data_IF_521340207626
#
_entry.id   IF_521340207626
#
_cell.length_a   1.000
_cell.length_b   1.000
_cell.length_c   1.000
_cell.angle_alpha   90.00
_cell.angle_beta   90.00
_cell.angle_gamma   90.00
#
_symmetry.space_group_name_H-M   'P 1'
#
loop_
_entity.id
_entity.type
_entity.pdbx_description
1 polymer ?
#
# COMPACT_ATOMS: atom_id res chain seq x y z
N UNK A 1 17.41 -0.83 -6.05
CA UNK A 1 16.39 -2.06 -7.40
C UNK A 1 16.56 -1.41 -8.67
N UNK A 2 16.41 -2.71 -9.69
CA UNK A 2 16.29 -2.13 -10.77
C UNK A 2 14.29 -2.02 -10.93
N UNK A 3 14.01 -0.95 -11.80
CA UNK A 3 12.89 -0.60 -12.26
C UNK A 3 12.46 -0.92 -13.18
N UNK A 4 12.88 -1.95 -14.30
CA UNK A 4 12.68 -2.34 -15.44
C UNK A 4 11.50 -3.97 -15.34
N UNK A 5 11.78 -4.38 -14.25
CA UNK A 5 10.94 -5.31 -14.39
C UNK A 5 9.34 -4.69 -13.82
N UNK A 6 9.45 -3.67 -13.12
CA UNK A 6 8.38 -2.70 -12.85
C UNK A 6 7.52 -2.00 -14.26
N UNK A 7 8.40 -1.75 -14.81
CA UNK A 7 8.05 -1.30 -15.79
C UNK A 7 7.43 -1.68 -17.09
N UNK A 8 7.94 -3.07 -17.33
CA UNK A 8 7.73 -4.18 -18.39
C UNK A 8 6.00 -4.53 -17.42
N UNK A 9 5.60 -5.04 -16.20
CA UNK A 9 4.37 -4.99 -16.11
C UNK A 9 3.22 -3.95 -15.95
N UNK A 10 4.00 -2.44 -16.28
CA UNK A 10 3.21 -1.61 -16.52
C UNK A 10 2.91 -1.49 -18.01
N UNK A 11 3.76 -1.41 -18.91
CA UNK A 11 3.51 -2.06 -20.65
C UNK A 11 2.37 -3.03 -20.66
N UNK A 12 2.82 -3.98 -19.82
CA UNK A 12 1.90 -5.66 -20.47
C UNK A 12 0.51 -4.92 -19.68
N UNK A 13 0.35 -4.25 -19.12
CA UNK A 13 -0.68 -3.95 -18.16
C UNK A 13 -1.59 -4.66 -17.51
N UNK A 14 -0.21 -5.55 -16.73
CA UNK A 14 -0.16 -6.66 -15.71
C UNK A 14 -0.14 -6.25 -14.29
N UNK A 15 -1.57 -5.33 -13.68
CA UNK A 15 -1.72 -5.20 -12.59
C UNK A 15 -1.23 -5.59 -11.30
N UNK A 16 -1.58 -6.85 -11.60
CA UNK A 16 -1.05 -8.71 -10.45
C UNK A 16 0.58 -8.31 -10.20
N UNK A 17 1.15 -8.19 -11.29
CA UNK A 17 2.45 -8.45 -11.82
C UNK A 17 3.43 -7.37 -11.26
N UNK A 18 2.53 -6.19 -11.47
CA UNK A 18 3.33 -4.67 -11.13
C UNK A 18 2.65 -5.24 -9.25
N UNK A 19 1.65 -4.90 -8.82
CA UNK A 19 1.42 -5.27 -7.39
C UNK A 19 2.10 -5.96 -6.53
N UNK A 20 2.48 -6.98 -7.17
CA UNK A 20 3.51 -8.06 -6.54
C UNK A 20 5.12 -7.29 -6.25
N UNK A 21 5.73 -6.36 -7.18
CA UNK A 21 6.69 -5.52 -7.32
C UNK A 21 6.95 -4.60 -6.68
N UNK A 22 5.89 -4.30 -6.07
CA UNK A 22 5.66 -2.95 -4.87
C UNK A 22 5.91 -2.94 -3.53
N UNK A 23 7.50 -2.56 -3.19
CA UNK A 23 8.37 -2.65 -2.34
C UNK A 23 9.12 -1.70 -2.21
N UNK A 24 9.04 -1.65 -0.74
CA UNK A 24 10.23 -0.45 -0.13
C UNK A 24 11.53 -1.19 1.02
N UNK A 25 13.12 -1.19 0.32
CA UNK A 25 13.51 -1.61 1.45
C UNK A 25 13.65 -0.88 3.10
N UNK A 26 13.38 0.21 3.11
CA UNK A 26 13.43 0.83 4.29
C UNK A 26 12.31 0.30 5.00
N UNK A 27 11.08 -0.20 4.55
CA UNK A 27 9.89 -0.39 5.07
C UNK A 27 10.31 -1.33 6.51
N UNK A 28 10.92 -2.35 6.22
CA UNK A 28 11.04 -3.13 7.85
C UNK A 28 12.22 -2.28 8.28
N UNK A 29 12.98 -1.41 8.17
CA UNK A 29 13.60 -0.94 9.39
C UNK A 29 12.72 -0.31 9.89
N UNK A 30 12.18 1.15 9.56
CA UNK A 30 11.13 2.14 9.75
C UNK A 30 9.89 0.86 10.56
N UNK A 31 9.65 -0.11 10.22
CA UNK A 31 8.30 -0.79 10.96
C UNK A 31 9.35 -1.45 12.23
N UNK A 32 10.20 -1.31 12.18
CA UNK A 32 11.21 -2.16 13.21
C UNK A 32 11.49 -0.98 14.78
N UNK A 33 11.46 0.12 14.32
CA UNK A 33 12.03 1.40 15.00
C UNK A 33 10.24 1.85 15.34
N UNK A 34 9.37 2.09 14.80
CA UNK A 34 8.23 2.74 15.11
C UNK A 34 7.08 1.61 15.10
N UNK A 35 6.36 1.18 16.35
CA UNK A 35 5.27 0.49 16.50
C UNK A 35 4.04 0.83 16.21
N UNK A 36 4.18 1.65 15.76
CA UNK A 36 2.44 2.15 15.61
C UNK A 36 2.37 2.10 14.05
N UNK A 37 3.61 2.59 12.87
CA UNK A 37 3.34 2.24 11.33
C UNK A 37 2.97 0.47 11.30
N UNK A 38 4.01 0.04 11.92
CA UNK A 38 3.89 -1.22 12.04
C UNK A 38 2.36 -1.99 12.37
N UNK A 39 1.42 -1.61 13.63
CA UNK A 39 0.49 -1.62 13.51
C UNK A 39 -0.50 -1.30 12.17
N UNK A 40 -0.65 -0.03 12.08
CA UNK A 40 -1.57 0.57 10.81
C UNK A 40 -0.76 -0.45 9.53
N UNK A 41 0.20 -1.26 9.16
CA UNK A 41 0.65 -2.08 8.42
C UNK A 41 -0.06 -2.71 8.65
N UNK A 42 0.07 -3.64 9.53
CA UNK A 42 -0.61 -4.89 10.15
C UNK A 42 -1.89 -4.62 9.38
N UNK A 43 -2.54 -3.83 10.08
CA UNK A 43 -4.24 -3.65 10.00
C UNK A 43 -4.39 -3.21 8.36
N UNK A 44 -3.44 -2.40 7.99
CA UNK A 44 -4.29 -2.74 6.55
C UNK A 44 -3.76 -4.06 5.50
N UNK A 45 -2.93 -4.40 5.95
CA UNK A 45 -2.58 -6.09 5.42
C UNK A 45 -3.55 -7.17 5.64
N UNK A 46 -4.47 -6.95 7.07
CA UNK A 46 -5.71 -7.62 7.42
C UNK A 46 -6.92 -7.14 6.57
N UNK A 47 -6.81 -6.25 6.20
CA UNK A 47 -8.02 -5.76 5.37
C UNK A 47 -7.94 -5.69 4.00
N UNK A 48 -6.73 -5.26 3.17
CA UNK A 48 -6.79 -5.29 1.97
C UNK A 48 -5.82 -6.37 1.79
N UNK A 49 -5.14 -7.06 2.45
CA UNK A 49 -3.93 -7.87 1.66
C UNK A 49 -2.53 -7.34 1.22
N UNK A 50 -1.58 -8.00 1.29
CA UNK A 50 -0.29 -7.18 0.88
C UNK A 50 0.05 -6.93 0.11
N UNK A 51 -0.69 -7.20 -1.09
CA UNK A 51 0.14 -6.79 -2.36
C UNK A 51 -0.55 -5.34 -2.65
N UNK A 52 0.50 -5.21 -3.08
CA UNK A 52 0.33 -3.52 -3.95
C UNK A 52 0.34 -2.31 -2.69
N UNK A 53 0.53 -2.90 -1.34
CA UNK A 53 0.73 -2.44 -0.45
C UNK A 53 1.94 -1.66 0.22
N UNK A 54 2.47 -0.91 0.18
CA UNK A 54 3.76 0.11 0.20
C UNK A 54 3.93 1.18 0.97
N UNK A 55 4.77 1.21 1.43
CA UNK A 55 5.33 2.67 2.30
C UNK A 55 6.27 3.39 1.13
N UNK A 56 5.98 4.44 1.28
CA UNK A 56 6.73 4.91 0.49
C UNK A 56 7.71 6.51 0.91
N UNK A 57 9.15 6.46 0.43
CA UNK A 57 9.93 7.11 0.93
C UNK A 57 10.95 6.02 2.28
N UNK A 58 10.83 7.00 3.06
CA UNK A 58 11.18 6.77 4.45
C UNK A 58 10.01 6.91 5.50
N UNK A 59 8.65 6.39 4.93
CA UNK A 59 7.70 6.56 6.00
C UNK A 59 7.32 8.26 5.79
N UNK A 60 6.07 8.49 6.44
CA UNK A 60 4.95 7.38 7.05
C UNK A 60 3.91 6.85 6.35
N UNK A 61 4.03 7.15 4.63
CA UNK A 61 2.67 7.19 4.40
C UNK A 61 3.05 5.49 3.43
N UNK A 62 1.83 5.27 3.40
CA UNK A 62 1.32 4.03 2.97
C UNK A 62 0.21 4.15 1.96
N UNK A 63 0.54 3.41 0.55
CA UNK A 63 0.27 3.59 -0.69
C UNK A 63 -0.66 2.08 -1.09
N UNK A 64 -1.54 2.07 -1.22
CA UNK A 64 -2.42 0.67 -1.41
C UNK A 64 -2.97 1.04 -2.79
N UNK A 65 -2.59 -0.12 -3.79
CA UNK A 65 -3.45 -0.27 -4.80
C UNK A 65 -4.30 -1.05 -4.62
N UNK A 66 -5.71 -0.66 -5.40
CA UNK A 66 -6.86 -1.46 -5.29
C UNK A 66 -7.28 -1.34 -6.82
N UNK A 67 -7.97 -2.89 -6.56
CA UNK A 67 -8.73 -2.94 -8.40
C UNK A 67 -9.73 -2.05 -8.34
N UNK A 68 -10.35 -2.42 -9.27
CA UNK A 68 -11.96 -1.20 -9.64
C UNK A 68 -12.63 -2.90 -9.43
N UNK A 69 -13.51 -2.01 -7.94
CA UNK A 69 -14.82 -2.94 -7.56
C UNK A 69 -14.20 -3.70 -6.23
N UNK A 70 -12.93 -3.69 -6.16
CA UNK A 70 -12.19 -4.12 -5.09
C UNK A 70 -13.30 -2.71 -3.89
N UNK A 71 -13.74 -3.39 -2.91
CA UNK A 71 -14.78 -2.36 -2.30
C UNK A 71 -13.66 -1.91 -1.11
N UNK A 72 -13.29 -0.51 -1.25
CA UNK A 72 -13.35 -0.11 0.23
C UNK A 72 -14.10 -0.03 1.35
N UNK A 73 -13.52 -0.56 2.44
CA UNK A 73 -15.09 -0.43 3.61
C UNK A 73 -14.77 0.71 4.18
N UNK A 74 -16.15 1.48 3.75
CA UNK A 74 -15.97 2.95 4.19
C UNK A 74 -16.19 3.30 6.02
N UNK A 75 -16.39 1.89 6.31
CA UNK A 75 -16.15 2.16 7.89
C UNK A 75 -14.82 1.74 8.40
N UNK A 76 -14.05 0.82 7.70
CA UNK A 76 -12.44 0.64 8.05
C UNK A 76 -11.62 2.36 8.03
N UNK A 77 -12.20 3.05 6.80
CA UNK A 77 -11.26 3.88 6.61
C UNK A 77 -11.92 4.88 7.22
N UNK A 78 -13.06 5.07 7.56
CA UNK A 78 -13.86 5.96 8.85
C UNK A 78 -13.07 5.75 10.22
N UNK A 79 -12.52 4.89 10.61
CA UNK A 79 -12.52 4.12 12.00
C UNK A 79 -10.70 5.38 11.47
N UNK A 80 -10.17 4.43 10.68
CA UNK A 80 -8.63 4.95 10.58
C UNK A 80 -8.48 6.46 10.80
N UNK A 81 -9.67 7.29 9.81
CA UNK A 81 -9.52 8.68 9.85
C UNK A 81 -9.42 9.56 11.25
N UNK A 82 -10.08 8.77 12.13
CA UNK A 82 -9.84 9.27 14.02
C UNK A 82 -8.34 9.22 14.36
N UNK A 83 -7.33 8.23 13.60
CA UNK A 83 -5.82 8.49 14.12
C UNK A 83 -4.61 8.51 12.55
N UNK A 84 -5.44 8.51 11.47
CA UNK A 84 -4.53 8.61 10.53
C UNK A 84 -5.23 9.83 9.45
N UNK A 85 -4.57 10.42 8.43
CA UNK A 85 -4.67 10.89 7.24
C UNK A 85 -4.99 10.29 6.41
N UNK A 86 -6.24 9.64 5.90
CA UNK A 86 -7.16 8.86 4.40
C UNK A 86 -7.45 9.21 3.97
N UNK A 87 -7.05 9.51 2.66
CA UNK A 87 -7.62 9.53 1.04
C UNK A 87 -7.53 8.71 0.39
N UNK A 88 -8.69 8.21 -0.31
CA UNK A 88 -9.04 6.86 -1.75
C UNK A 88 -9.14 8.03 -2.91
N UNK A 89 -8.15 7.41 -3.74
CA UNK A 89 -7.83 8.21 -4.89
C UNK A 89 -8.77 7.12 -6.35
N UNK A 90 -10.05 7.49 -6.89
CA UNK A 90 -10.41 6.91 -8.10
C UNK A 90 -9.61 7.15 -9.38
N UNK A 91 -8.84 6.40 -9.94
CA UNK A 91 -7.96 6.71 -11.26
C UNK A 91 -9.24 6.42 -12.95
N UNK A 92 -10.28 7.48 -12.94
CA UNK A 92 -11.27 7.20 -13.80
C UNK A 92 -11.34 7.33 -15.21
#
# INVERSE_FOLDING_TARGET
>A
RDIEPALAKLTEKDIEGFSSLCHNSLQEIVLNSTPELRTLAEEMTSQFGSKGLVMTGSGSTFIKLLRRGEKTDSRFIARLRENYFVDSFDFK
#
